data_IF_559685421359
#
_entry.id   IF_559685421359
#
_cell.length_a   1.000
_cell.length_b   1.000
_cell.length_c   1.000
_cell.angle_alpha   90.00
_cell.angle_beta   90.00
_cell.angle_gamma   90.00
#
_symmetry.space_group_name_H-M   'P 1'
#
loop_
_entity.id
_entity.type
_entity.pdbx_description
1 polymer ?
#
# COMPACT_ATOMS: atom_id res chain seq x y z
N UNK A 1 -14.73 12.65 -5.10
CA UNK A 1 -15.44 12.64 -6.43
C UNK A 1 -15.62 10.80 -6.99
N UNK A 2 -16.58 10.09 -6.58
CA UNK A 2 -16.30 8.87 -6.70
C UNK A 2 -15.85 7.83 -8.08
N UNK A 3 -14.52 7.71 -7.74
CA UNK A 3 -14.11 6.68 -8.80
C UNK A 3 -14.80 5.38 -9.64
N UNK A 4 -16.01 5.92 -10.00
CA UNK A 4 -17.03 4.53 -10.44
C UNK A 4 -15.75 3.11 -10.85
N UNK A 5 -16.28 2.49 -10.56
CA UNK A 5 -16.13 1.06 -11.45
C UNK A 5 -16.25 0.91 -12.81
N UNK A 6 -16.89 1.69 -13.46
CA UNK A 6 -17.44 1.84 -14.91
C UNK A 6 -15.66 3.29 -15.56
N UNK A 7 -15.42 4.11 -15.05
CA UNK A 7 -14.46 4.94 -15.04
C UNK A 7 -13.44 4.13 -15.12
N UNK A 8 -13.07 3.04 -14.17
CA UNK A 8 -11.93 2.37 -14.00
C UNK A 8 -11.53 1.28 -15.24
N UNK A 9 -12.72 0.64 -15.65
CA UNK A 9 -12.83 -0.14 -16.54
C UNK A 9 -12.75 1.17 -18.36
N UNK A 10 -12.96 2.22 -18.06
CA UNK A 10 -13.21 3.25 -19.13
C UNK A 10 -11.50 3.36 -19.59
N UNK A 11 -10.75 3.84 -18.12
CA UNK A 11 -9.40 4.36 -18.09
C UNK A 11 -8.42 3.02 -18.00
N UNK A 12 -8.56 1.80 -17.69
CA UNK A 12 -7.50 1.02 -18.60
C UNK A 12 -7.87 0.53 -19.55
N UNK A 13 -9.04 0.66 -20.61
CA UNK A 13 -8.91 0.50 -22.24
C UNK A 13 -8.24 2.12 -22.90
N UNK A 14 -7.46 2.92 -22.17
CA UNK A 14 -7.35 4.55 -22.92
C UNK A 14 -5.64 4.62 -22.88
N UNK A 15 -5.38 4.06 -21.60
CA UNK A 15 -3.67 4.45 -21.31
C UNK A 15 -2.66 4.14 -22.37
N UNK A 16 -3.04 2.94 -23.15
CA UNK A 16 -1.42 2.35 -24.08
C UNK A 16 -1.95 3.69 -25.45
N UNK A 17 -3.12 4.42 -25.78
CA UNK A 17 -3.30 5.33 -26.26
C UNK A 17 -2.53 6.65 -26.01
N UNK A 18 -2.56 7.22 -25.13
CA UNK A 18 -2.01 8.08 -24.80
C UNK A 18 -0.56 8.55 -24.62
N UNK A 19 0.54 7.53 -25.09
CA UNK A 19 1.53 7.64 -25.14
C UNK A 19 1.91 6.98 -26.57
N UNK A 20 1.42 7.54 -27.90
CA UNK A 20 1.91 7.05 -29.15
C UNK A 20 2.25 8.79 -29.82
N UNK A 21 3.52 8.95 -30.38
CA UNK A 21 4.04 9.07 -31.54
C UNK A 21 4.21 8.03 -32.45
N UNK A 22 3.08 7.73 -33.30
CA UNK A 22 3.19 7.26 -34.65
C UNK A 22 4.50 7.95 -35.62
N UNK A 23 5.83 7.88 -35.29
CA UNK A 23 6.82 8.40 -36.40
C UNK A 23 6.55 7.35 -37.01
N UNK A 24 5.59 7.70 -38.29
CA UNK A 24 5.62 6.89 -39.85
C UNK A 24 6.75 6.95 -40.22
N UNK A 25 8.20 6.16 -39.67
CA UNK A 25 9.80 6.11 -40.62
C UNK A 25 9.32 5.35 -41.57
N UNK A 26 9.59 6.22 -42.69
CA UNK A 26 9.64 5.24 -44.45
C UNK A 26 10.76 5.14 -44.81
N UNK A 27 11.33 3.64 -44.42
CA UNK A 27 11.94 3.25 -44.84
C UNK A 27 12.24 3.06 -46.45
N UNK A 28 13.79 3.35 -46.79
CA UNK A 28 14.25 3.14 -48.30
C UNK A 28 14.20 2.15 -48.79
N UNK A 29 13.03 1.62 -50.16
CA UNK A 29 13.28 0.19 -50.71
C UNK A 29 14.57 -0.69 -50.69
N UNK A 30 16.09 0.05 -50.68
CA UNK A 30 17.10 -0.49 -50.79
C UNK A 30 17.57 -0.91 -49.36
N UNK A 31 17.19 -0.22 -48.30
CA UNK A 31 17.44 -0.74 -47.40
C UNK A 31 16.46 -1.58 -46.67
N UNK A 32 15.67 -1.94 -47.00
CA UNK A 32 14.00 -3.11 -46.43
C UNK A 32 14.66 -4.61 -47.62
N UNK A 33 15.66 -4.33 -48.75
CA UNK A 33 16.18 -5.28 -49.22
C UNK A 33 17.70 -5.88 -48.48
N UNK A 34 18.81 -5.18 -47.89
CA UNK A 34 19.86 -5.43 -47.59
C UNK A 34 19.93 -5.31 -46.33
N UNK A 35 18.83 -4.59 -45.28
CA UNK A 35 18.92 -5.25 -43.51
C UNK A 35 18.20 -6.62 -43.71
N UNK A 36 17.67 -7.28 -43.87
CA UNK A 36 17.39 -8.50 -43.94
C UNK A 36 18.95 -9.92 -44.42
N UNK A 37 19.89 -9.18 -45.08
CA UNK A 37 20.34 -9.92 -45.28
C UNK A 37 21.88 -9.70 -44.12
N UNK A 38 21.51 -8.58 -44.05
CA UNK A 38 23.16 -7.86 -43.27
C UNK A 38 22.43 -8.30 -41.40
N UNK A 39 21.25 -8.06 -40.66
CA UNK A 39 21.15 -8.98 -39.66
C UNK A 39 21.06 -10.40 -40.08
N UNK A 40 20.80 -11.13 -41.16
CA UNK A 40 21.15 -12.71 -40.87
C UNK A 40 22.56 -12.78 -40.80
N UNK A 41 23.75 -11.63 -41.17
CA UNK A 41 24.71 -12.31 -41.21
C UNK A 41 25.23 -11.82 -39.63
N UNK A 42 24.85 -10.74 -39.26
CA UNK A 42 25.78 -10.14 -38.21
C UNK A 42 24.56 -11.81 -37.15
N UNK A 43 23.80 -12.43 -37.12
CA UNK A 43 23.30 -12.86 -36.37
C UNK A 43 24.05 -14.30 -36.55
N UNK A 44 24.19 -14.76 -37.93
CA UNK A 44 25.28 -16.04 -37.79
C UNK A 44 26.49 -15.28 -36.91
N UNK A 45 27.36 -14.48 -37.42
CA UNK A 45 28.59 -14.31 -36.57
C UNK A 45 28.50 -14.03 -35.44
N UNK A 46 27.34 -13.74 -34.45
CA UNK A 46 27.34 -13.91 -32.94
C UNK A 46 26.52 -15.14 -32.76
N UNK A 47 26.48 -16.02 -33.74
CA UNK A 47 25.97 -17.25 -33.18
C UNK A 47 27.40 -18.13 -33.32
N UNK A 48 27.65 -17.94 -34.21
CA UNK A 48 29.64 -18.10 -34.04
C UNK A 48 30.55 -18.19 -33.34
N UNK A 49 30.45 -16.89 -32.81
CA UNK A 49 31.11 -16.05 -31.63
C UNK A 49 30.94 -16.59 -30.40
N UNK A 50 30.12 -17.40 -30.02
CA UNK A 50 29.57 -18.14 -28.45
C UNK A 50 28.97 -16.90 -27.90
N UNK A 51 28.45 -15.50 -28.75
CA UNK A 51 28.14 -14.56 -27.58
C UNK A 51 26.81 -14.54 -26.86
N UNK A 52 25.63 -15.55 -27.33
CA UNK A 52 24.76 -15.98 -27.39
C UNK A 52 24.26 -16.24 -25.90
N UNK A 53 25.16 -17.10 -25.40
CA UNK A 53 25.32 -18.18 -24.30
C UNK A 53 24.60 -17.31 -23.08
N UNK A 54 24.79 -15.54 -22.95
CA UNK A 54 25.14 -14.76 -22.03
C UNK A 54 24.10 -14.34 -21.67
N UNK A 55 22.74 -14.17 -22.73
CA UNK A 55 21.86 -12.93 -22.75
C UNK A 55 20.28 -13.84 -22.37
N UNK A 56 19.86 -14.86 -22.41
CA UNK A 56 18.75 -15.60 -22.38
C UNK A 56 18.63 -16.40 -21.00
N UNK A 57 19.54 -15.69 -20.09
CA UNK A 57 19.82 -16.49 -18.61
C UNK A 57 18.57 -15.67 -17.70
N UNK A 58 18.10 -14.84 -17.44
CA UNK A 58 17.74 -13.59 -16.78
C UNK A 58 15.71 -13.62 -17.11
N UNK A 59 15.40 -14.74 -17.93
CA UNK A 59 13.54 -14.61 -17.82
C UNK A 59 12.97 -15.72 -17.43
N UNK A 60 14.14 -16.98 -17.10
CA UNK A 60 14.15 -18.78 -17.05
C UNK A 60 13.93 -18.79 -15.58
N UNK A 61 13.42 -18.41 -14.72
CA UNK A 61 13.18 -18.66 -13.52
C UNK A 61 11.63 -18.34 -13.04
N UNK A 62 10.81 -19.43 -14.28
CA UNK A 62 9.46 -18.77 -14.24
C UNK A 62 9.37 -20.17 -14.67
N UNK A 63 9.66 -21.02 -13.92
CA UNK A 63 8.61 -22.74 -13.97
C UNK A 63 8.67 -23.50 -12.80
N UNK A 64 8.77 -23.19 -11.26
CA UNK A 64 8.34 -24.01 -10.56
C UNK A 64 7.03 -24.22 -10.01
N UNK A 65 5.72 -22.79 -10.49
CA UNK A 65 4.98 -22.40 -10.16
C UNK A 65 4.47 -22.11 -8.91
N UNK A 66 5.29 -21.72 -7.85
CA UNK A 66 6.08 -21.25 -6.40
C UNK A 66 6.33 -19.98 -6.64
N UNK A 67 5.61 -19.51 -5.18
CA UNK A 67 6.39 -17.69 -4.70
C UNK A 67 7.65 -17.64 -4.69
N UNK A 68 8.38 -16.89 -5.34
CA UNK A 68 10.07 -15.92 -4.76
C UNK A 68 9.76 -16.38 -3.33
N UNK A 69 10.88 -16.85 -2.93
CA UNK A 69 11.54 -16.69 -1.37
C UNK A 69 12.06 -15.22 -1.13
N UNK A 70 11.49 -14.10 -1.85
CA UNK A 70 12.52 -13.03 -1.24
C UNK A 70 11.43 -11.87 -0.59
N UNK A 71 11.57 -11.15 0.68
CA UNK A 71 10.63 -10.29 1.22
C UNK A 71 11.32 -8.64 1.14
N UNK A 72 10.34 -8.15 0.98
CA UNK A 72 10.42 -6.77 0.41
C UNK A 72 10.09 -6.00 1.41
N UNK A 73 10.87 -4.71 1.83
CA UNK A 73 10.16 -3.55 2.78
C UNK A 73 10.64 -2.29 1.56
N UNK A 74 10.52 -0.99 1.42
CA UNK A 74 10.67 -0.14 1.37
C UNK A 74 10.80 0.80 2.27
N UNK A 75 11.86 1.73 2.78
CA UNK A 75 11.91 2.77 3.86
C UNK A 75 12.81 3.91 3.22
N UNK A 76 13.10 4.80 4.21
CA UNK A 76 13.59 6.26 4.09
C UNK A 76 15.09 5.72 4.12
N UNK A 77 15.73 5.18 4.91
CA UNK A 77 17.28 5.11 5.05
C UNK A 77 17.54 2.99 4.92
N UNK A 78 18.28 2.77 4.65
CA UNK A 78 19.15 1.85 4.82
C UNK A 78 18.44 0.63 6.01
N UNK A 79 19.34 -0.31 6.01
CA UNK A 79 19.07 -1.64 7.22
C UNK A 79 19.92 -0.98 8.42
N UNK A 80 20.93 -0.99 7.95
CA UNK A 80 22.27 -0.36 8.94
C UNK A 80 21.72 1.22 9.58
N UNK A 81 20.93 1.84 9.25
CA UNK A 81 20.63 3.06 9.98
C UNK A 81 19.06 3.13 10.35
N UNK A 82 18.78 1.98 10.37
CA UNK A 82 17.18 1.75 11.20
C UNK A 82 17.19 1.95 12.95
N UNK A 83 15.83 3.05 12.98
CA UNK A 83 15.77 2.97 14.22
C UNK A 83 15.30 1.84 14.73
N UNK A 84 15.56 1.35 16.48
CA UNK A 84 15.36 0.84 16.91
C UNK A 84 13.64 -0.31 16.60
N UNK A 85 12.33 0.81 16.74
CA UNK A 85 11.33 -0.31 15.81
C UNK A 85 11.51 -0.98 14.65
N UNK A 86 12.35 -0.12 13.98
CA UNK A 86 11.87 -0.61 12.25
C UNK A 86 12.93 -1.52 12.43
N UNK A 87 14.02 -1.64 12.89
CA UNK A 87 14.78 -3.08 12.70
C UNK A 87 14.44 -4.33 14.08
N UNK A 88 13.13 -4.08 14.65
CA UNK A 88 13.06 -4.90 15.38
C UNK A 88 11.73 -5.65 14.28
N UNK A 89 10.96 -5.31 13.96
CA UNK A 89 9.91 -5.42 12.48
C UNK A 89 10.81 -6.17 11.55
N UNK A 90 12.19 -5.36 10.73
CA UNK A 90 12.48 -6.05 9.90
C UNK A 90 13.31 -7.43 10.23
N UNK A 91 13.94 -7.55 11.35
CA UNK A 91 14.65 -8.52 12.19
C UNK A 91 13.71 -9.46 12.66
N UNK A 92 12.77 -9.43 12.64
CA UNK A 92 11.09 -10.44 12.49
C UNK A 92 11.07 -11.70 11.69
N UNK A 93 11.20 -10.98 10.30
CA UNK A 93 10.96 -11.40 9.04
C UNK A 93 11.72 -12.10 8.79
N UNK A 94 13.46 -11.84 8.69
CA UNK A 94 14.46 -12.36 8.95
C UNK A 94 13.91 -14.16 9.61
N UNK A 95 14.05 -13.49 10.88
CA UNK A 95 13.96 -14.74 11.94
C UNK A 95 12.98 -15.92 11.59
N UNK A 96 12.01 -15.12 11.47
CA UNK A 96 11.01 -16.31 10.72
C UNK A 96 10.90 -16.95 9.50
N UNK A 97 11.78 -16.48 9.10
CA UNK A 97 11.51 -16.51 7.37
C UNK A 97 13.35 -17.03 7.12
N UNK A 98 14.08 -17.93 7.62
CA UNK A 98 15.27 -17.88 7.42
C UNK A 98 15.86 -18.39 6.00
N UNK A 99 15.22 -19.03 5.38
CA UNK A 99 15.20 -19.32 3.48
C UNK A 99 14.87 -18.11 2.48
N UNK A 100 14.06 -16.75 3.31
CA UNK A 100 13.91 -16.01 2.21
C UNK A 100 15.04 -14.97 2.04
N UNK A 101 15.12 -14.23 1.19
CA UNK A 101 16.32 -13.12 1.00
C UNK A 101 15.14 -11.85 1.34
N UNK A 102 16.07 -11.14 2.38
CA UNK A 102 15.32 -9.50 2.69
C UNK A 102 15.98 -8.63 1.89
N UNK A 103 15.27 -7.74 1.17
CA UNK A 103 15.59 -6.75 0.58
C UNK A 103 14.76 -5.19 0.94
N UNK A 104 15.32 -3.80 1.10
CA UNK A 104 14.99 -3.00 1.48
C UNK A 104 15.40 -1.66 -0.22
N UNK A 105 14.60 -1.34 -0.49
CA UNK A 105 14.38 -0.38 -1.44
C UNK A 105 14.32 1.10 -0.57
N UNK A 106 15.35 2.28 -0.64
CA UNK A 106 15.34 3.05 0.17
C UNK A 106 15.27 4.81 -1.17
N UNK A 107 14.64 5.74 -0.31
CA UNK A 107 14.69 7.11 -1.12
C UNK A 107 15.99 7.35 -1.66
N UNK A 108 17.55 6.60 -1.33
CA UNK A 108 18.28 7.10 -2.46
C UNK A 108 18.67 6.01 -3.59
N UNK A 109 17.99 4.80 -3.36
CA UNK A 109 17.87 3.68 -4.55
C UNK A 109 16.49 3.55 -5.43
N UNK A 110 15.67 4.06 -5.25
CA UNK A 110 14.93 3.64 -5.26
C UNK A 110 13.95 4.29 -7.36
N UNK A 111 15.13 4.83 -7.61
CA UNK A 111 15.08 5.75 -8.80
C UNK A 111 15.63 4.61 -9.88
N UNK A 112 16.31 4.62 -9.14
CA UNK A 112 17.57 3.72 -9.89
C UNK A 112 17.08 2.38 -10.48
N UNK A 113 16.52 1.55 -9.15
CA UNK A 113 15.74 0.22 -9.38
C UNK A 113 14.53 0.71 -10.22
N UNK A 114 13.61 1.60 -10.32
CA UNK A 114 12.79 2.24 -11.10
C UNK A 114 13.22 2.24 -12.89
N UNK A 115 14.13 2.42 -12.68
CA UNK A 115 15.41 2.83 -14.23
C UNK A 115 15.42 1.67 -14.76
N UNK A 116 15.89 0.58 -14.23
CA UNK A 116 16.89 -0.79 -14.21
C UNK A 116 15.60 -1.53 -14.53
N UNK A 117 14.50 -1.38 -13.92
CA UNK A 117 13.45 -2.46 -14.21
C UNK A 117 12.46 -1.92 -15.34
N UNK A 118 11.47 -0.44 -15.79
CA UNK A 118 11.14 -0.11 -16.23
C UNK A 118 11.58 0.32 -17.73
N UNK A 119 12.76 0.13 -17.62
CA UNK A 119 13.90 1.65 -18.53
C UNK A 119 14.22 0.78 -20.27
N UNK A 120 14.82 1.52 -20.95
CA UNK A 120 14.84 0.38 -22.29
C UNK A 120 15.22 -0.36 -22.13
N UNK A 121 16.30 -0.59 -21.06
CA UNK A 121 16.97 -2.20 -21.31
C UNK A 121 16.15 -3.07 -20.31
N UNK A 122 15.06 -2.62 -19.58
CA UNK A 122 13.86 -3.27 -19.08
C UNK A 122 13.23 -3.80 -19.70
N UNK A 123 12.23 -3.65 -18.88
CA UNK A 123 10.42 -3.82 -19.26
C UNK A 123 10.26 -2.15 -20.63
N UNK A 124 11.06 -1.39 -21.13
CA UNK A 124 11.02 -0.28 -21.51
C UNK A 124 9.50 0.46 -21.72
N UNK A 125 9.13 0.65 -20.30
CA UNK A 125 8.28 1.76 -20.16
C UNK A 125 8.55 2.97 -19.41
N UNK A 126 9.21 3.90 -20.52
CA UNK A 126 9.41 5.36 -20.47
C UNK A 126 8.50 6.08 -19.71
N UNK A 127 7.25 5.48 -19.87
CA UNK A 127 5.89 6.23 -18.99
C UNK A 127 5.56 6.13 -17.12
N UNK A 128 6.17 4.65 -17.29
CA UNK A 128 6.02 4.74 -15.47
C UNK A 128 7.33 5.50 -15.33
N UNK A 129 8.87 5.24 -15.93
CA UNK A 129 10.01 5.93 -15.13
C UNK A 129 9.86 7.08 -15.43
N UNK A 130 9.06 7.95 -15.90
CA UNK A 130 8.48 9.47 -16.12
C UNK A 130 7.75 9.85 -15.08
N UNK A 131 6.73 8.88 -14.97
CA UNK A 131 5.52 9.43 -13.69
C UNK A 131 6.34 9.02 -12.68
N UNK A 132 6.91 8.32 -12.17
CA UNK A 132 7.35 7.90 -10.95
C UNK A 132 8.41 9.18 -10.42
N UNK A 133 9.44 9.24 -11.66
CA UNK A 133 9.98 10.46 -11.53
C UNK A 133 9.98 11.83 -10.67
N UNK A 134 8.86 11.70 -11.49
CA UNK A 134 8.29 13.72 -11.19
C UNK A 134 7.39 13.61 -10.11
N UNK A 135 6.93 11.95 -9.46
CA UNK A 135 5.98 12.50 -8.32
C UNK A 135 6.57 12.59 -7.29
N UNK A 136 6.20 13.58 -5.97
CA UNK A 136 7.02 14.33 -5.25
C UNK A 136 6.20 13.65 -3.86
N UNK A 137 4.81 13.16 -3.69
CA UNK A 137 4.07 13.04 -2.89
C UNK A 137 4.67 11.30 -1.99
N UNK A 138 5.33 11.26 -1.08
CA UNK A 138 6.11 10.31 -0.68
C UNK A 138 5.86 8.91 -0.42
N UNK A 139 4.04 9.14 -0.04
CA UNK A 139 2.93 8.04 0.09
C UNK A 139 2.94 7.67 -1.14
N UNK A 140 2.31 8.04 -2.10
CA UNK A 140 1.66 7.75 -3.32
C UNK A 140 3.36 7.07 -4.19
N UNK A 141 4.26 7.53 -3.64
CA UNK A 141 5.80 7.12 -4.27
C UNK A 141 6.08 5.65 -3.88
N UNK A 142 5.59 5.65 -2.58
CA UNK A 142 5.77 4.13 -1.33
C UNK A 142 4.47 3.37 -2.18
N UNK A 143 3.50 4.02 -2.18
CA UNK A 143 1.89 2.66 -3.21
C UNK A 143 2.58 2.42 -4.67
N UNK A 144 3.27 3.09 -5.32
CA UNK A 144 3.36 2.94 -6.68
C UNK A 144 4.89 1.86 -6.51
N UNK A 145 5.93 2.00 -6.28
CA UNK A 145 6.67 1.34 -5.85
C UNK A 145 6.65 0.12 -5.16
N UNK A 146 5.92 -0.24 -4.21
CA UNK A 146 5.46 -1.61 -3.58
C UNK A 146 4.82 -2.65 -4.90
N UNK A 147 3.96 -2.07 -5.67
CA UNK A 147 3.38 -2.36 -6.72
C UNK A 147 4.01 -2.69 -8.11
N UNK A 148 5.26 -2.04 -8.44
CA UNK A 148 6.43 -2.27 -9.06
C UNK A 148 7.06 -2.88 -9.06
N UNK A 149 7.43 -3.19 -7.74
CA UNK A 149 8.63 -4.17 -6.94
C UNK A 149 7.65 -5.79 -7.43
N UNK A 150 6.38 -5.84 -6.58
CA UNK A 150 5.38 -6.62 -6.32
C UNK A 150 5.41 -7.49 -8.45
N UNK A 151 4.89 -6.65 -9.09
CA UNK A 151 5.03 -6.99 -10.59
C UNK A 151 6.37 -7.37 -11.33
N UNK A 152 7.64 -6.81 -10.65
CA UNK A 152 8.93 -7.44 -11.36
C UNK A 152 9.08 -8.66 -10.55
N UNK A 153 9.22 -8.49 -9.51
CA UNK A 153 9.70 -9.65 -8.44
C UNK A 153 9.01 -10.56 -7.83
N UNK A 154 8.06 -10.24 -7.32
CA UNK A 154 6.81 -11.16 -6.28
C UNK A 154 7.59 -11.47 -5.32
N UNK A 155 7.21 -12.56 -4.68
CA UNK A 155 7.49 -12.74 -3.83
C UNK A 155 6.70 -12.03 -2.18
N UNK A 156 6.99 -11.60 -1.12
CA UNK A 156 6.36 -10.95 0.24
C UNK A 156 6.66 -9.52 0.01
N UNK A 157 5.79 -8.28 -0.08
CA UNK A 157 5.61 -7.42 0.18
C UNK A 157 5.18 -7.04 1.62
N UNK A 158 5.76 -6.26 2.63
CA UNK A 158 5.15 -6.15 3.88
C UNK A 158 6.05 -4.30 4.19
N UNK A 159 5.19 -3.35 4.55
CA UNK A 159 5.62 -2.08 5.63
C UNK A 159 6.94 -2.27 6.38
N UNK A 160 7.04 -0.89 6.51
CA UNK A 160 8.54 -0.94 7.67
C UNK A 160 8.06 -1.57 8.92
N UNK A 161 6.82 -1.10 9.83
CA UNK A 161 6.16 -1.79 10.59
C UNK A 161 5.61 -2.53 11.19
N UNK A 162 5.23 -3.59 10.02
CA UNK A 162 4.80 -4.60 10.03
C UNK A 162 5.95 -5.97 10.70
N UNK A 163 5.69 -6.80 11.99
CA UNK A 163 5.95 -7.24 12.43
C UNK A 163 5.35 -9.14 11.84
N UNK A 164 6.10 -9.71 11.46
CA UNK A 164 6.14 -11.16 11.16
C UNK A 164 5.76 -11.88 12.22
N UNK A 165 4.53 -12.32 12.64
CA UNK A 165 4.20 -13.12 13.64
C UNK A 165 4.46 -14.56 13.58
N UNK A 166 4.30 -15.20 11.89
CA UNK A 166 4.52 -16.72 11.65
C UNK A 166 5.35 -16.44 10.31
N UNK A 167 5.80 -17.69 10.24
CA UNK A 167 6.73 -17.77 8.93
C UNK A 167 5.48 -18.16 7.69
N UNK A 168 5.83 -17.39 6.70
CA UNK A 168 5.14 -17.00 5.23
C UNK A 168 4.47 -18.35 4.54
N UNK A 169 4.98 -19.24 5.04
CA UNK A 169 4.19 -20.43 4.41
C UNK A 169 3.35 -21.10 5.25
N UNK A 170 2.82 -20.46 6.16
CA UNK A 170 1.72 -20.29 6.90
C UNK A 170 0.36 -19.38 6.21
N UNK A 171 0.62 -18.80 5.24
CA UNK A 171 -0.07 -17.71 4.29
C UNK A 171 -0.57 -18.44 3.85
N UNK A 172 -0.08 -19.88 3.68
CA UNK A 172 -1.11 -20.86 2.90
C UNK A 172 -1.36 -21.70 3.94
N UNK A 173 -3.15 -22.01 3.83
CA UNK A 173 -3.06 -23.27 4.51
C UNK A 173 -2.67 -24.89 3.75
N UNK A 174 -2.76 -25.49 4.67
CA UNK A 174 -1.93 -26.99 4.06
C UNK A 174 -3.60 -27.34 3.32
N UNK A 175 -4.45 -26.86 3.08
CA UNK A 175 -5.92 -27.20 2.46
C UNK A 175 -5.10 -27.01 1.20
N UNK A 176 -4.65 -25.92 0.56
CA UNK A 176 -4.53 -25.50 -0.67
C UNK A 176 -3.01 -25.91 -0.76
N UNK A 177 -3.02 -26.17 -2.51
CA UNK A 177 -1.92 -26.42 -3.43
C UNK A 177 -0.76 -25.15 -3.45
N UNK A 178 0.50 -24.78 -3.15
CA UNK A 178 1.15 -23.14 -3.85
C UNK A 178 0.53 -23.04 -4.94
N UNK A 179 0.73 -23.80 -5.44
CA UNK A 179 1.03 -23.83 -7.52
C UNK A 179 -0.29 -23.50 -7.62
N UNK A 180 -1.35 -23.39 -7.37
CA UNK A 180 -2.88 -23.15 -7.61
C UNK A 180 -2.99 -21.76 -7.07
N UNK A 181 -2.08 -21.28 -6.31
CA UNK A 181 -2.38 -19.47 -6.00
C UNK A 181 -1.59 -18.81 -6.53
N UNK A 182 -1.46 -17.79 -7.06
CA UNK A 182 -0.81 -16.67 -7.51
C UNK A 182 -0.35 -15.15 -6.67
N UNK A 183 -1.81 -14.85 -5.80
CA UNK A 183 -1.43 -14.00 -5.11
C UNK A 183 -2.39 -14.72 -3.67
N UNK A 184 -1.98 -13.95 -2.22
CA UNK A 184 -2.52 -13.95 -1.19
C UNK A 184 -2.62 -12.69 -0.84
N UNK A 185 -3.95 -12.21 0.00
CA UNK A 185 -4.29 -11.14 0.06
C UNK A 185 -4.88 -11.16 1.95
N UNK A 186 -5.25 -10.52 2.31
CA UNK A 186 -6.18 -10.57 4.01
C UNK A 186 -6.71 -9.58 3.54
N UNK A 187 -8.12 -9.66 4.23
CA UNK A 187 -8.71 -8.59 4.45
C UNK A 187 -8.18 -7.85 5.76
N UNK A 188 -8.78 -6.56 5.33
CA UNK A 188 -7.95 -5.32 6.34
C UNK A 188 -9.27 -4.76 7.01
N UNK A 189 -10.31 -4.50 6.36
CA UNK A 189 -11.73 -3.53 6.77
C UNK A 189 -12.88 -4.40 6.35
N UNK A 190 -14.21 -4.76 7.11
CA UNK A 190 -14.88 -5.66 6.56
C UNK A 190 -16.27 -5.08 7.29
N UNK A 191 -16.66 -3.79 7.07
CA UNK A 191 -18.04 -3.03 7.41
C UNK A 191 -18.83 -2.45 6.45
N UNK A 192 -19.35 -3.37 5.58
CA UNK A 192 -19.89 -3.52 4.24
C UNK A 192 -21.43 -2.41 4.62
N UNK A 193 -21.92 -2.04 5.78
CA UNK A 193 -22.59 -1.23 6.51
C UNK A 193 -22.60 0.36 6.26
N UNK A 194 -21.28 0.50 5.82
CA UNK A 194 -21.21 2.14 5.89
C UNK A 194 -21.14 1.71 4.37
N UNK A 195 -21.20 1.38 3.34
CA UNK A 195 -21.45 1.59 1.77
C UNK A 195 -21.29 2.77 1.37
N UNK A 196 -22.33 2.88 1.96
CA UNK A 196 -23.10 4.51 1.38
C UNK A 196 -22.75 5.36 2.23
N UNK A 197 -22.10 5.31 3.31
CA UNK A 197 -21.56 6.33 3.88
C UNK A 197 -20.86 7.55 3.49
N UNK A 198 -20.65 8.57 3.60
CA UNK A 198 -20.49 9.84 2.47
C UNK A 198 -18.52 9.72 3.01
N UNK A 199 -17.92 9.80 4.57
CA UNK A 199 -17.33 9.58 4.77
C UNK A 199 -16.31 8.15 4.41
N UNK A 200 -17.19 7.38 5.49
CA UNK A 200 -16.88 6.14 5.37
C UNK A 200 -16.61 4.99 4.13
N UNK A 201 -17.50 5.57 3.40
CA UNK A 201 -18.05 4.04 2.12
C UNK A 201 -16.76 3.83 1.25
N UNK A 202 -15.93 4.91 1.25
CA UNK A 202 -14.81 4.33 0.43
C UNK A 202 -13.88 3.13 0.94
N UNK A 203 -13.62 3.59 2.33
CA UNK A 203 -12.59 2.70 3.20
C UNK A 203 -13.25 1.68 4.08
N UNK A 204 -14.99 1.11 3.94
CA UNK A 204 -15.34 0.17 4.46
C UNK A 204 -14.93 -1.05 4.25
N UNK A 205 -14.74 -1.33 2.23
CA UNK A 205 -14.60 -2.64 2.19
C UNK A 205 -13.11 -2.63 1.73
N UNK A 206 -11.75 -3.49 2.10
CA UNK A 206 -10.13 -3.32 1.91
C UNK A 206 -9.72 -4.59 2.25
N UNK A 207 -9.18 -4.68 1.34
CA UNK A 207 -7.81 -5.56 1.59
C UNK A 207 -6.94 -5.25 1.94
N UNK A 208 -5.77 -5.71 2.38
CA UNK A 208 -4.38 -5.16 3.29
C UNK A 208 -3.54 -5.02 2.11
N UNK A 209 -3.53 -3.77 1.69
CA UNK A 209 -2.55 -3.58 1.48
C UNK A 209 -0.70 -3.27 1.46
N UNK A 210 -0.71 -3.15 2.90
CA UNK A 210 0.74 -3.19 3.11
C UNK A 210 0.92 -4.14 4.33
N UNK A 211 0.98 -5.56 3.53
CA UNK A 211 1.45 -6.79 3.35
C UNK A 211 0.29 -7.63 2.61
N UNK A 212 1.21 -8.20 1.71
CA UNK A 212 1.07 -9.28 0.85
C UNK A 212 1.37 -9.83 -0.46
N UNK A 213 1.25 -11.19 -0.89
CA UNK A 213 2.26 -12.23 -1.45
C UNK A 213 1.75 -12.21 -2.62
N UNK A 214 2.82 -12.18 -3.67
CA UNK A 214 2.52 -12.43 -5.67
C UNK A 214 3.24 -13.15 -6.14
N UNK A 215 3.46 -13.97 -7.10
CA UNK A 215 3.88 -14.50 -8.07
C UNK A 215 4.36 -13.16 -8.75
N UNK A 216 5.86 -12.97 -9.70
CA UNK A 216 6.20 -12.01 -10.41
C UNK A 216 5.20 -11.89 -11.99
N UNK A 217 5.27 -10.91 -12.20
CA UNK A 217 4.36 -10.84 -13.70
C UNK A 217 2.76 -10.60 -13.64
N UNK A 218 2.24 -10.62 -12.47
CA UNK A 218 0.51 -10.81 -12.62
C UNK A 218 0.35 -9.23 -13.09
N UNK A 219 -1.28 -9.75 -14.25
CA UNK A 219 -1.67 -8.65 -14.99
C UNK A 219 -2.42 -7.44 -14.00
N UNK A 220 -3.05 -8.09 -12.76
CA UNK A 220 -3.53 -7.32 -11.61
C UNK A 220 -2.32 -5.93 -11.10
N UNK A 221 -1.40 -6.47 -11.21
CA UNK A 221 -0.13 -5.64 -10.38
C UNK A 221 0.29 -4.50 -11.50
N UNK A 222 0.42 -4.64 -13.11
CA UNK A 222 0.50 -3.92 -13.62
C UNK A 222 -0.90 -3.07 -14.02
N UNK A 223 -1.97 -3.58 -14.12
CA UNK A 223 -3.44 -2.87 -14.33
C UNK A 223 -3.53 -1.81 -13.32
N UNK A 224 -2.73 -2.45 -12.06
CA UNK A 224 -3.70 -1.00 -10.95
C UNK A 224 -2.34 -0.06 -11.35
N UNK A 225 -0.84 -0.13 -11.50
CA UNK A 225 0.31 0.59 -11.56
C UNK A 225 -0.47 1.64 -12.76
N UNK A 226 -0.86 1.27 -13.99
CA UNK A 226 -1.48 2.21 -15.10
C UNK A 226 -2.70 2.82 -14.54
N UNK A 227 -3.47 2.16 -14.10
CA UNK A 227 -4.70 2.72 -13.79
C UNK A 227 -4.28 4.28 -12.21
N UNK A 228 -3.60 3.64 -11.61
CA UNK A 228 -3.17 4.97 -10.50
C UNK A 228 -1.74 5.87 -11.87
N UNK A 229 -1.82 5.47 -12.79
CA UNK A 229 -0.84 6.48 -13.29
C UNK A 229 -1.81 7.17 -14.30
N UNK A 230 -3.79 6.64 -14.57
CA UNK A 230 -4.16 7.45 -15.53
C UNK A 230 -5.11 8.45 -14.39
N UNK A 231 -5.15 8.09 -13.24
CA UNK A 231 -5.61 8.35 -11.57
C UNK A 231 -5.14 10.03 -11.88
N UNK A 232 -3.49 10.10 -11.86
CA UNK A 232 -2.38 11.51 -11.49
C UNK A 232 -2.88 12.24 -12.57
N UNK A 233 -2.62 11.66 -13.77
CA UNK A 233 -2.89 12.23 -15.01
C UNK A 233 -4.52 13.12 -15.01
N UNK A 234 -5.54 12.78 -14.34
CA UNK A 234 -6.68 12.80 -14.35
C UNK A 234 -6.91 14.41 -13.71
N UNK A 235 -6.25 13.71 -12.12
CA UNK A 235 -5.74 14.45 -11.03
C UNK A 235 -5.02 15.84 -11.31
N UNK A 236 -4.54 15.13 -12.18
CA UNK A 236 -3.20 16.76 -12.54
C UNK A 236 -4.12 17.68 -13.82
N UNK A 237 -4.79 17.25 -14.49
CA UNK A 237 -5.70 18.09 -15.82
C UNK A 237 -6.77 18.59 -14.64
N UNK A 238 -7.49 18.33 -13.89
CA UNK A 238 -8.73 19.15 -13.06
C UNK A 238 -8.18 20.11 -12.15
N UNK A 239 -6.57 20.00 -11.82
CA UNK A 239 -6.22 20.66 -11.24
C UNK A 239 -5.50 22.01 -12.13
N UNK A 240 -5.22 21.40 -13.30
CA UNK A 240 -4.24 22.58 -14.29
C UNK A 240 -3.23 22.74 -13.80
N UNK A 241 -2.12 21.78 -13.14
CA UNK A 241 -1.01 21.57 -12.73
C UNK A 241 -0.08 20.39 -13.32
N UNK A 242 1.40 20.23 -13.15
CA UNK A 242 1.86 19.08 -13.33
C UNK A 242 1.61 18.15 -12.27
N UNK A 243 2.11 16.98 -12.70
CA UNK A 243 1.78 15.27 -11.56
C UNK A 243 2.21 15.99 -10.21
N UNK A 244 3.75 16.57 -10.72
CA UNK A 244 5.02 16.69 -9.87
C UNK A 244 3.99 17.96 -8.37
N UNK A 245 2.99 18.13 -9.28
CA UNK A 245 2.44 19.65 -8.12
C UNK A 245 1.42 19.51 -7.63
N UNK A 246 0.86 17.93 -7.82
CA UNK A 246 -0.95 17.34 -7.83
C UNK A 246 -0.64 18.00 -5.76
N UNK A 247 -1.97 18.49 -5.71
CA UNK A 247 -2.20 18.20 -4.30
C UNK A 247 -3.28 17.15 -4.02
N UNK A 248 -3.34 16.40 -2.82
CA UNK A 248 -4.42 15.16 -2.47
C UNK A 248 -4.89 15.33 -1.25
N UNK A 249 -5.49 14.90 -0.88
CA UNK A 249 -6.06 14.96 0.14
C UNK A 249 -6.44 13.54 0.65
N UNK A 250 -6.63 13.35 2.15
CA UNK A 250 -6.74 11.75 2.35
C UNK A 250 -7.10 10.90 1.87
N UNK A 251 -8.63 11.05 1.43
CA UNK A 251 -9.73 9.88 0.82
C UNK A 251 -8.99 9.98 -0.71
N UNK A 252 -8.46 11.18 -1.58
CA UNK A 252 -7.84 10.72 -2.96
C UNK A 252 -7.15 10.08 -2.65
N UNK A 253 -5.92 9.96 -1.63
CA UNK A 253 -5.09 8.97 -1.41
C UNK A 253 -5.33 7.59 -1.37
N UNK A 254 -6.31 7.23 -0.27
CA UNK A 254 -6.74 6.35 -0.16
C UNK A 254 -7.73 5.93 -1.72
N UNK A 255 -8.39 6.11 -1.87
CA UNK A 255 -9.29 5.81 -3.58
C UNK A 255 -8.38 5.54 -4.54
N UNK A 256 -6.83 6.74 -4.46
CA UNK A 256 -6.31 6.63 -5.76
C UNK A 256 -5.66 5.28 -5.80
N UNK A 257 -4.59 5.38 -4.66
CA UNK A 257 -3.31 4.89 -4.54
C UNK A 257 -3.32 3.50 -3.78
N UNK A 258 -3.95 3.82 -2.55
CA UNK A 258 -4.21 3.31 -1.36
C UNK A 258 -5.02 2.04 -1.24
N UNK A 259 -5.24 1.38 -0.48
CA UNK A 259 -6.48 0.37 -0.27
C UNK A 259 -7.21 -0.14 -0.66
N UNK A 260 -8.17 0.97 -1.27
CA UNK A 260 -9.56 0.64 -2.00
C UNK A 260 -9.09 0.49 -3.30
N UNK A 261 -7.90 1.12 -4.02
CA UNK A 261 -7.53 0.90 -5.19
C UNK A 261 -6.84 -0.33 -5.75
N UNK A 262 -6.11 -0.77 -4.72
CA UNK A 262 -6.10 -1.99 -5.07
C UNK A 262 -6.79 -3.10 -4.40
N UNK A 263 -7.94 -2.96 -3.79
CA UNK A 263 -9.17 -3.67 -3.23
C UNK A 263 -9.92 -3.82 -4.70
N UNK A 264 -10.25 -2.60 -5.27
CA UNK A 264 -11.21 -2.89 -6.78
C UNK A 264 -10.25 -3.50 -7.91
N UNK A 265 -8.74 -3.39 -7.94
CA UNK A 265 -8.13 -3.82 -9.21
C UNK A 265 -7.92 -5.68 -8.77
N UNK A 266 -7.98 -5.70 -7.36
CA UNK A 266 -8.30 -7.54 -7.55
C UNK A 266 -9.56 -8.14 -7.37
N UNK A 267 -10.39 -7.33 -6.95
CA UNK A 267 -11.86 -7.86 -7.11
C UNK A 267 -12.13 -7.56 -9.05
N UNK A 268 -11.33 -7.18 -9.57
CA UNK A 268 -11.74 -6.74 -11.16
C UNK A 268 -10.47 -8.00 -11.71
N UNK A 269 -10.09 -8.05 -11.19
CA UNK A 269 -9.15 -9.30 -11.98
C UNK A 269 -9.48 -10.19 -11.22
N UNK A 270 -10.25 -11.14 -9.92
CA UNK A 270 -11.13 -12.03 -9.97
C UNK A 270 -12.42 -12.12 -10.76
N UNK A 271 -12.96 -11.40 -11.32
CA UNK A 271 -14.07 -11.09 -11.50
C UNK A 271 -13.82 -11.49 -13.43
N UNK A 272 -12.73 -10.83 -13.96
CA UNK A 272 -12.30 -11.30 -15.43
C UNK A 272 -11.96 -13.12 -15.15
N UNK A 273 -10.97 -13.20 -14.32
CA UNK A 273 -10.19 -14.40 -14.44
C UNK A 273 -11.33 -16.05 -14.45
N UNK A 274 -12.51 -15.21 -13.54
CA UNK A 274 -13.67 -16.17 -13.51
C UNK A 274 -14.61 -16.31 -14.16
N UNK A 275 -15.05 -15.24 -14.93
CA UNK A 275 -16.10 -15.20 -15.55
C UNK A 275 -17.38 -14.83 -15.31
N UNK A 276 -17.05 -14.67 -13.84
CA UNK A 276 -17.95 -14.31 -12.78
C UNK A 276 -18.19 -12.73 -11.93
N UNK A 277 -19.25 -11.95 -11.49
CA UNK A 277 -19.23 -10.48 -10.79
C UNK A 277 -18.82 -10.85 -9.33
N UNK A 278 -17.60 -10.92 -9.26
CA UNK A 278 -17.05 -10.88 -8.17
C UNK A 278 -17.27 -9.75 -7.05
N UNK A 279 -17.46 -9.32 -5.95
CA UNK A 279 -17.87 -8.30 -4.92
C UNK A 279 -17.54 -8.34 -4.12
N UNK A 280 -17.52 -7.52 -3.11
CA UNK A 280 -17.27 -8.06 -1.58
C UNK A 280 -17.93 -8.99 -0.82
N UNK A 281 -19.22 -9.19 -0.96
CA UNK A 281 -20.18 -10.20 -0.18
C UNK A 281 -19.37 -11.59 -0.58
N UNK A 282 -18.60 -11.51 -0.83
CA UNK A 282 -17.42 -12.56 -0.98
C UNK A 282 -17.00 -13.24 -0.03
N UNK A 283 -16.47 -12.01 0.52
CA UNK A 283 -15.20 -11.80 1.59
C UNK A 283 -15.59 -11.16 3.09
N UNK A 284 -16.97 -11.05 2.99
CA UNK A 284 -17.97 -10.47 4.43
C UNK A 284 -17.94 -11.54 5.00
N UNK A 285 -18.27 -11.52 6.73
CA UNK A 285 -18.08 -12.48 7.87
C UNK A 285 -16.88 -13.54 7.14
N UNK A 286 -15.83 -13.55 6.74
CA UNK A 286 -15.24 -14.39 6.25
C UNK A 286 -14.36 -15.16 7.41
N UNK A 287 -15.04 -16.56 7.74
CA UNK A 287 -14.19 -17.05 8.86
C UNK A 287 -13.07 -17.98 8.50
N UNK A 288 -13.03 -18.54 7.19
CA UNK A 288 -11.83 -19.18 6.61
C UNK A 288 -11.27 -18.66 5.39
N UNK A 289 -9.98 -18.63 4.93
CA UNK A 289 -9.39 -18.05 3.57
C UNK A 289 -10.30 -19.02 2.57
N UNK A 290 -10.31 -18.22 1.91
CA UNK A 290 -11.00 -18.66 0.55
C UNK A 290 -10.23 -18.28 -0.54
N UNK A 291 -10.05 -19.65 -2.12
CA UNK A 291 -9.59 -19.43 -3.00
C UNK A 291 -10.20 -18.81 -4.31
N UNK A 292 -10.08 -17.75 -4.60
CA UNK A 292 -11.03 -16.99 -6.43
C UNK A 292 -10.10 -16.55 -7.53
N UNK A 293 -10.41 -17.49 -8.18
CA UNK A 293 -9.34 -16.29 -9.33
C UNK A 293 -7.85 -17.27 -9.19
N UNK A 294 -7.24 -18.07 -8.40
CA UNK A 294 -6.08 -17.49 -8.23
C UNK A 294 -5.69 -16.68 -7.28
N UNK A 295 -6.32 -15.98 -6.56
CA UNK A 295 -6.28 -15.30 -5.18
C UNK A 295 -6.54 -15.73 -4.04
N UNK A 296 -5.76 -16.40 -3.40
CA UNK A 296 -6.26 -16.49 -1.87
C UNK A 296 -6.66 -15.54 -1.07
N UNK A 297 -7.65 -15.60 -0.55
CA UNK A 297 -7.85 -14.15 0.79
C UNK A 297 -7.83 -15.00 2.12
N UNK A 298 -7.29 -14.43 2.91
CA UNK A 298 -7.18 -14.77 4.25
C UNK A 298 -7.86 -13.85 5.07
N UNK A 299 -8.40 -14.08 6.40
CA UNK A 299 -9.39 -13.54 7.13
C UNK A 299 -8.87 -12.35 7.74
N UNK A 300 -9.69 -11.54 8.37
CA UNK A 300 -9.07 -10.39 9.13
C UNK A 300 -8.32 -10.76 10.21
N UNK A 301 -8.69 -11.75 11.27
CA UNK A 301 -7.59 -12.00 12.07
C UNK A 301 -6.38 -12.66 11.45
N UNK A 302 -6.17 -13.22 10.41
CA UNK A 302 -5.13 -13.64 9.99
C UNK A 302 -3.99 -12.52 9.89
N UNK A 303 -4.61 -11.20 9.12
CA UNK A 303 -3.82 -10.01 8.20
C UNK A 303 -4.09 -9.00 8.88
N UNK A 304 -5.00 -8.73 9.93
CA UNK A 304 -5.38 -7.57 10.27
C UNK A 304 -5.68 -7.49 11.88
N UNK A 305 -4.77 -8.64 12.64
CA UNK A 305 -5.65 -9.11 13.70
C UNK A 305 -5.37 -7.79 15.24
N UNK A 306 -6.43 -7.70 15.72
CA UNK A 306 -6.31 -6.95 16.86
C UNK A 306 -7.08 -5.47 16.30
N UNK A 307 -6.73 -5.67 15.44
CA UNK A 307 -8.08 -4.08 15.30
C UNK A 307 -9.32 -3.76 15.98
N UNK A 308 -9.74 -2.85 16.78
CA UNK A 308 -10.92 -2.40 17.16
C UNK A 308 -12.34 -2.91 16.50
N UNK A 309 -12.11 -3.48 14.96
CA UNK A 309 -13.17 -3.61 14.25
C UNK A 309 -13.30 -5.21 13.32
N UNK A 310 -14.46 -5.22 12.64
CA UNK A 310 -14.58 -6.03 11.53
C UNK A 310 -14.00 -7.66 12.30
N UNK A 311 -14.38 -7.69 13.50
CA UNK A 311 -13.90 -9.12 14.75
C UNK A 311 -12.49 -9.18 14.44
N UNK A 312 -12.11 -8.47 14.37
CA UNK A 312 -9.80 -8.56 14.06
C UNK A 312 -9.28 -9.29 15.06
N UNK A 313 -10.11 -10.30 16.93
CA UNK A 313 -9.52 -10.90 17.22
C UNK A 313 -8.74 -10.05 18.12
N UNK A 314 -7.22 -10.42 18.33
CA UNK A 314 -6.30 -10.28 18.77
C UNK A 314 -4.94 -11.06 18.29
N UNK A 315 -3.80 -10.34 18.88
CA UNK A 315 -2.37 -10.67 18.57
C UNK A 315 -1.93 -12.24 19.06
N UNK A 316 -2.57 -12.58 19.79
CA UNK A 316 -1.97 -13.74 20.85
C UNK A 316 -2.66 -14.71 20.38
N UNK A 317 -3.58 -14.55 19.14
CA UNK A 317 -4.58 -15.86 18.35
C UNK A 317 -3.06 -16.66 18.00
N UNK A 318 -3.25 -17.91 17.40
CA UNK A 318 -2.25 -18.76 16.87
C UNK A 318 -2.29 -18.43 15.07
N UNK A 319 -4.22 -17.70 14.73
CA UNK A 319 -4.44 -17.65 13.63
C UNK A 319 -3.80 -15.95 13.22
N UNK A 320 -3.48 -15.32 13.79
CA UNK A 320 -2.61 -14.17 13.49
C UNK A 320 -1.11 -14.33 12.81
N UNK A 321 -0.93 -13.85 11.64
CA UNK A 321 0.30 -14.23 11.29
C UNK A 321 1.33 -13.34 10.91
N UNK A 322 0.53 -11.67 11.25
CA UNK A 322 0.98 -10.21 10.81
C UNK A 322 0.69 -9.63 11.98
N UNK A 323 1.22 -8.74 12.03
CA UNK A 323 1.19 -7.32 13.14
C UNK A 323 1.72 -6.27 12.46
N UNK A 324 0.43 -4.96 12.39
CA UNK A 324 0.79 -3.84 12.18
C UNK A 324 1.03 -3.26 13.07
N UNK A 325 2.25 -2.39 13.37
CA UNK A 325 2.18 -1.31 14.85
C UNK A 325 1.95 0.26 14.57
N UNK A 326 1.92 0.33 12.88
CA UNK A 326 1.15 1.89 12.61
C UNK A 326 2.23 3.16 12.95
N UNK A 327 3.49 2.89 13.46
CA UNK A 327 4.32 3.84 13.78
C UNK A 327 5.08 4.22 12.67
N UNK A 328 5.32 4.18 11.34
CA UNK A 328 5.95 4.65 10.29
C UNK A 328 5.89 5.88 9.60
N UNK A 329 4.25 5.45 9.57
CA UNK A 329 3.69 6.67 8.98
C UNK A 329 2.60 7.68 9.68
N UNK A 330 3.33 8.93 9.30
CA UNK A 330 2.45 10.34 10.43
C UNK A 330 1.67 11.09 9.13
N UNK A 331 1.77 10.31 7.75
CA UNK A 331 0.73 10.99 6.97
C UNK A 331 -0.64 11.81 7.11
N UNK A 332 -1.41 10.93 8.24
CA UNK A 332 -3.03 10.91 8.33
C UNK A 332 -2.14 12.72 9.48
N UNK A 333 -1.67 12.99 9.83
CA UNK A 333 -1.14 14.34 10.64
C UNK A 333 -1.17 15.36 9.69
N UNK A 334 -0.65 14.78 8.11
CA UNK A 334 -0.27 16.15 7.63
C UNK A 334 -0.88 16.10 6.34
N UNK A 335 -1.86 14.93 6.02
CA UNK A 335 -3.31 15.65 5.72
C UNK A 335 -4.27 14.54 6.17
N UNK A 336 -5.36 16.12 7.07
CA UNK A 336 -6.22 15.70 7.59
C UNK A 336 -7.12 14.97 7.19
N UNK A 337 -7.82 14.30 8.08
CA UNK A 337 -9.42 13.80 7.59
C UNK A 337 -10.05 14.70 7.26
N UNK A 338 -11.80 14.75 6.52
CA UNK A 338 -12.79 15.32 7.27
C UNK A 338 -13.01 15.61 8.34
N UNK A 339 -12.35 16.81 9.05
CA UNK A 339 -12.81 17.09 10.47
C UNK A 339 -14.00 18.49 10.36
N UNK A 340 -14.84 17.71 11.31
CA UNK A 340 -16.34 18.50 11.34
C UNK A 340 -15.99 19.29 12.39
N UNK A 341 -15.88 20.93 12.82
CA UNK A 341 -15.37 21.80 13.57
C UNK A 341 -16.19 21.76 14.88
N UNK A 342 -17.55 21.09 15.33
CA UNK A 342 -17.76 20.89 16.46
C UNK A 342 -17.50 19.42 17.13
N UNK A 343 -17.76 18.64 16.11
CA UNK A 343 -17.22 16.79 16.30
C UNK A 343 -16.52 15.92 16.11
N UNK A 344 -15.49 16.74 15.47
CA UNK A 344 -14.07 16.21 14.93
C UNK A 344 -14.51 15.31 13.65
N UNK A 345 -13.22 13.83 13.76
CA UNK A 345 -13.56 13.35 12.87
C UNK A 345 -14.54 12.20 13.41
N UNK A 346 -15.02 11.62 11.78
CA UNK A 346 -16.18 10.07 11.96
C UNK A 346 -15.24 9.23 12.70
N UNK A 347 -14.31 8.91 12.07
CA UNK A 347 -13.30 7.94 12.01
C UNK A 347 -12.74 7.19 13.70
N UNK A 348 -12.67 8.36 14.66
CA UNK A 348 -13.10 8.45 15.92
C UNK A 348 -13.82 7.23 16.02
N UNK A 349 -15.35 7.10 16.06
CA UNK A 349 -15.95 6.25 16.47
C UNK A 349 -15.53 4.71 16.11
N UNK A 350 -14.51 4.61 15.27
CA UNK A 350 -13.58 3.18 14.75
C UNK A 350 -14.89 2.08 14.30
N UNK A 351 -15.86 2.76 13.60
CA UNK A 351 -16.79 1.52 12.84
C UNK A 351 -17.88 1.15 13.96
N UNK A 352 -17.75 2.15 15.22
CA UNK A 352 -19.13 1.60 15.80
C UNK A 352 -20.42 2.36 15.12
N UNK A 353 -21.42 1.40 15.12
CA UNK A 353 -22.46 1.46 14.52
C UNK A 353 -23.42 2.80 14.89
N UNK A 354 -23.40 2.69 16.52
CA UNK A 354 -23.96 3.72 17.25
C UNK A 354 -23.33 5.16 17.42
N UNK A 355 -22.20 4.76 17.38
CA UNK A 355 -21.21 6.54 17.47
C UNK A 355 -21.26 7.42 15.83
N UNK A 356 -21.29 6.47 14.84
CA UNK A 356 -21.18 6.57 13.76
C UNK A 356 -22.72 7.76 13.48
N UNK A 357 -24.04 7.07 13.95
CA UNK A 357 -25.22 7.22 13.70
C UNK A 357 -25.43 9.20 14.54
N UNK A 358 -24.81 8.73 15.99
CA UNK A 358 -24.74 9.84 16.61
C UNK A 358 -24.32 10.93 15.93
N UNK A 359 -22.71 10.74 15.90
CA UNK A 359 -21.84 12.09 14.69
C UNK A 359 -22.71 12.25 13.68
N UNK A 360 -23.68 11.52 12.31
CA UNK A 360 -23.99 11.98 11.64
C UNK A 360 -25.81 13.02 11.80
N UNK A 361 -26.25 12.78 13.06
CA UNK A 361 -27.45 13.10 13.13
C UNK A 361 -27.03 13.92 13.95
N UNK A 362 -25.70 15.00 14.88
CA UNK A 362 -25.24 16.19 15.10
C UNK A 362 -24.70 17.03 14.19
N UNK A 363 -23.87 16.47 13.00
CA UNK A 363 -23.51 17.00 11.95
C UNK A 363 -25.02 17.75 10.88
N UNK A 364 -25.63 16.52 11.12
CA UNK A 364 -26.93 17.29 10.11
C UNK A 364 -27.66 18.55 11.48
N UNK A 365 -27.76 18.18 12.11
CA UNK A 365 -28.55 19.39 13.17
C UNK A 365 -27.74 20.67 12.99
N UNK A 366 -26.12 20.39 13.06
CA UNK A 366 -25.39 21.81 13.23
C UNK A 366 -25.28 22.33 11.89
N UNK A 367 -25.53 21.75 10.70
CA UNK A 367 -25.75 22.18 9.68
C UNK A 367 -27.25 23.32 9.61
N UNK A 368 -28.12 22.80 10.36
CA UNK A 368 -29.57 23.39 10.20
C UNK A 368 -29.40 24.60 11.66
N UNK A 369 -28.49 24.73 12.32
CA UNK A 369 -28.26 25.59 13.69
C UNK A 369 -28.01 26.93 12.83
N UNK A 370 -28.69 28.24 13.99
CA UNK A 370 -28.12 29.84 13.65
C UNK A 370 -26.67 29.72 13.92
N UNK A 371 -26.18 31.19 12.80
CA UNK A 371 -24.91 31.15 13.08
C UNK A 371 -24.16 31.85 14.50
N UNK A 372 -25.01 32.53 14.89
CA UNK A 372 -24.88 32.63 16.59
C UNK A 372 -24.48 31.95 17.79
N UNK A 373 -25.49 31.25 17.27
CA UNK A 373 -25.69 29.74 17.86
C UNK A 373 -23.86 28.41 17.70
N UNK A 374 -23.63 28.58 16.57
CA UNK A 374 -23.05 27.69 15.81
C UNK A 374 -21.21 28.77 16.33
N UNK A 375 -21.12 29.83 16.45
CA UNK A 375 -19.98 30.50 17.21
C UNK A 375 -20.11 30.98 18.33
N UNK A 376 -20.70 30.69 19.18
CA UNK A 376 -21.38 30.82 20.76
C UNK A 376 -20.49 29.22 20.61
N UNK A 377 -20.90 27.75 20.34
CA UNK A 377 -20.74 26.42 20.63
C UNK A 377 -18.79 26.30 20.12
N UNK A 378 -18.90 26.87 19.24
CA UNK A 378 -16.97 26.86 18.92
C UNK A 378 -16.81 28.03 19.92
N UNK A 379 -16.56 28.94 20.12
CA UNK A 379 -15.72 29.79 21.29
C UNK A 379 -15.76 29.09 22.65
N UNK A 380 -16.67 28.21 23.33
CA UNK A 380 -17.49 27.18 23.96
C UNK A 380 -16.29 25.77 24.33
N UNK A 381 -15.92 25.44 22.89
CA UNK A 381 -15.16 23.97 22.61
C UNK A 381 -13.83 24.68 22.62
N UNK A 382 -13.69 25.81 22.42
CA UNK A 382 -12.37 26.28 21.97
C UNK A 382 -11.63 26.62 23.57
N UNK A 383 -12.61 27.58 24.63
CA UNK A 383 -12.56 27.51 25.87
C UNK A 383 -11.99 26.40 26.81
N UNK A 384 -12.71 25.17 26.49
CA UNK A 384 -12.64 24.06 27.22
C UNK A 384 -11.39 23.30 26.51
N UNK A 385 -11.08 23.95 25.34
CA UNK A 385 -10.20 22.57 24.81
C UNK A 385 -8.63 23.43 25.15
N UNK A 386 -8.82 24.33 25.45
CA UNK A 386 -7.84 25.37 26.22
C UNK A 386 -7.26 25.30 28.04
N UNK A 387 -8.30 24.97 28.55
CA UNK A 387 -8.53 24.74 29.70
C UNK A 387 -7.80 23.26 29.92
N UNK A 388 -8.66 22.16 28.91
CA UNK A 388 -8.13 20.73 29.15
C UNK A 388 -7.03 20.55 28.78
N UNK A 389 -6.21 21.37 27.87
CA UNK A 389 -4.59 21.72 27.52
C UNK A 389 -3.84 21.96 28.29
N UNK A 390 -4.14 23.13 29.40
CA UNK A 390 -3.54 23.48 30.16
C UNK A 390 -2.97 22.58 31.30
N UNK A 391 -4.63 22.02 32.02
CA UNK A 391 -4.60 21.06 32.79
C UNK A 391 -3.21 19.86 32.00
N UNK A 392 -3.79 19.43 30.95
CA UNK A 392 -2.49 18.06 30.67
C UNK A 392 -0.50 18.73 30.58
N UNK A 393 -0.66 20.19 30.14
CA UNK A 393 0.29 20.23 30.29
C UNK A 393 1.33 20.47 31.47
N UNK A 394 -0.03 20.80 32.67
CA UNK A 394 0.86 20.78 34.09
C UNK A 394 0.61 19.40 34.69
N UNK A 395 -0.07 18.59 34.52
CA UNK A 395 0.25 17.16 34.67
C UNK A 395 1.60 16.06 34.22
N UNK A 396 1.24 16.21 32.75
CA UNK A 396 2.76 16.30 32.35
C UNK A 396 3.81 16.77 32.81
N UNK A 397 4.68 18.15 33.18
CA UNK A 397 5.30 18.73 33.93
C UNK A 397 5.86 17.87 35.04
N UNK A 398 4.25 17.76 35.96
CA UNK A 398 4.76 17.09 36.73
C UNK A 398 5.07 15.34 37.21
N UNK A 399 4.50 14.65 35.64
CA UNK A 399 5.11 13.77 35.56
C UNK A 399 6.44 13.65 35.23
N UNK A 400 7.38 14.70 34.47
CA UNK A 400 8.62 14.56 33.88
C UNK A 400 9.43 15.30 34.92
N UNK A 401 9.07 16.19 36.11
CA UNK A 401 9.96 16.44 37.39
C UNK A 401 9.70 15.09 38.31
N UNK A 402 8.57 14.03 38.34
CA UNK A 402 8.79 12.74 39.24
C UNK A 402 9.93 11.84 38.36
N UNK A 403 9.27 11.62 37.33
CA UNK A 403 10.75 10.82 36.78
C UNK A 403 12.33 11.37 36.95
N UNK A 404 12.24 12.73 36.67
CA UNK A 404 14.08 13.23 36.80
C UNK A 404 14.26 12.96 38.57
N UNK A 405 13.14 13.53 39.44
CA UNK A 405 13.81 13.18 40.72
C UNK A 405 13.87 11.47 40.89
N UNK A 406 13.23 10.88 40.18
CA UNK A 406 13.64 9.24 39.99
C UNK A 406 14.68 8.93 39.89
N UNK A 407 15.32 9.03 38.61
CA UNK A 407 16.50 9.01 37.40
C UNK A 407 17.90 9.71 38.27
N UNK A 408 17.41 10.67 39.15
CA UNK A 408 18.89 11.38 39.94
C UNK A 408 18.97 10.54 41.35
N UNK A 409 18.02 9.82 41.70
CA UNK A 409 17.87 9.08 43.37
C UNK A 409 18.38 7.82 42.82
N UNK A 410 18.01 7.22 41.30
CA UNK A 410 18.66 5.96 40.74
C UNK A 410 20.25 6.42 40.56
N UNK A 411 20.42 7.45 39.77
CA UNK A 411 21.87 7.60 39.34
C UNK A 411 22.98 7.66 40.81
N UNK A 412 22.12 8.24 41.83
CA UNK A 412 23.07 8.43 43.31
C UNK A 412 23.14 7.53 44.44
N UNK A 413 22.76 6.64 43.75
CA UNK A 413 23.22 5.14 44.26
C UNK A 413 24.62 4.46 43.46
N UNK A 414 25.27 5.06 44.44
CA UNK A 414 26.80 4.77 44.43
C UNK A 414 27.06 3.16 44.67
N UNK A 415 27.50 1.92 44.48
CA UNK A 415 28.13 1.03 44.95
C UNK A 415 28.73 0.65 45.55
N UNK A 416 28.52 1.39 47.08
CA UNK A 416 29.50 1.16 48.44
C UNK A 416 28.43 0.37 49.56
N UNK A 417 27.60 0.02 49.69
CA UNK A 417 26.75 -0.40 50.60
C UNK A 417 26.19 -2.37 50.59
N UNK A 418 27.28 -2.61 50.15
CA UNK A 418 27.03 -4.07 50.30
C UNK A 418 28.49 -4.61 50.50
N UNK A 419 29.08 -4.92 52.00
CA UNK A 419 29.97 -5.23 52.71
C UNK A 419 29.40 -6.46 53.67
#
# INVERSE_FOLDING_TARGET
>A
MNWDTKRYAEATKRYSEYFVPKQEVTVPKQVRRTFPALAAIVLLLLFLSGSFSGVNSRFSDVSDGRFPKKIWQIWKVGSLDFQVKDLETARSWIQKNPTFRYEVLTDDNDMAYVEKEFGPDGLNRPDIVHVYRNLRLRIIKADLLRYMIMYVEGGVYADIDVEAMRHVGKFIPQRYNERDIDMVVGVEIDEPEFHDHPVLGQKCESFVQWTFMCKPRLPVMMRLIETIMAWLKTVAQEQGVAITDIQLDFDQVISGTGPSAFTRAILADMSERTGRDITWKYFHDLEESTLIGGTLVQNVEAFAAGQGHSDAGNHESRHALVRHHYHASHWPEQHPRFNHPMYGEVERCNWDMECVKNWDEDTKNWETMPEEEKNRNLALKEFREREDAEREAAENAERERQEQAEAERNGNASPNDLR
#
